data_IF_887838659783
#
_entry.id   IF_887838659783
#
_cell.length_a   1.000
_cell.length_b   1.000
_cell.length_c   1.000
_cell.angle_alpha   90.00
_cell.angle_beta   90.00
_cell.angle_gamma   90.00
#
_symmetry.space_group_name_H-M   'P 1'
#
loop_
_entity.id
_entity.type
_entity.pdbx_description
1 polymer ?
#
# COMPACT_ATOMS: atom_id res chain seq x y z
N UNK A 1 -9.34 3.43 -19.55
CA UNK A 1 -10.72 3.39 -21.02
C UNK A 1 -11.75 3.01 -20.22
N UNK A 2 -12.65 3.39 -21.18
CA UNK A 2 -14.27 2.95 -20.28
C UNK A 2 -14.76 1.99 -21.30
N UNK A 3 -15.11 1.34 -20.18
CA UNK A 3 -16.35 0.13 -21.34
C UNK A 3 -17.59 0.41 -20.30
N UNK A 4 -18.78 -0.21 -20.88
CA UNK A 4 -20.14 -0.22 -20.75
C UNK A 4 -20.02 -1.92 -21.39
N UNK A 5 -20.81 -2.39 -20.16
CA UNK A 5 -21.18 -3.89 -20.34
C UNK A 5 -22.35 -4.46 -19.66
N UNK A 6 -23.30 -4.84 -20.29
CA UNK A 6 -24.30 -5.56 -19.69
C UNK A 6 -24.21 -7.06 -18.90
N UNK A 7 -24.66 -6.87 -17.63
CA UNK A 7 -24.66 -8.05 -16.16
C UNK A 7 -25.39 -8.95 -17.04
N UNK A 8 -24.68 -10.93 -17.41
CA UNK A 8 -25.88 -11.41 -17.47
C UNK A 8 -25.88 -12.41 -16.46
N UNK A 9 -26.83 -13.04 -16.67
CA UNK A 9 -26.66 -14.80 -15.74
C UNK A 9 -25.51 -15.49 -16.49
N UNK A 10 -24.85 -16.01 -14.97
CA UNK A 10 -23.78 -17.00 -15.46
C UNK A 10 -23.79 -18.54 -14.24
N UNK A 11 -22.81 -19.24 -14.51
CA UNK A 11 -22.97 -20.40 -14.08
C UNK A 11 -22.73 -20.23 -12.20
N UNK A 12 -22.31 -19.07 -11.89
CA UNK A 12 -22.21 -18.72 -10.35
C UNK A 12 -21.44 -19.46 -9.50
N UNK A 13 -20.32 -20.25 -10.22
CA UNK A 13 -19.05 -21.48 -9.44
C UNK A 13 -18.58 -20.31 -8.12
N UNK A 14 -18.10 -19.26 -8.37
CA UNK A 14 -17.47 -18.65 -7.38
C UNK A 14 -18.40 -18.07 -6.01
N UNK A 15 -19.66 -18.07 -6.27
CA UNK A 15 -20.59 -17.68 -5.74
C UNK A 15 -20.93 -18.61 -3.86
N UNK A 16 -20.71 -20.12 -4.06
CA UNK A 16 -20.56 -20.49 -3.60
C UNK A 16 -19.34 -20.82 -2.37
N UNK A 17 -17.95 -20.11 -2.57
CA UNK A 17 -17.16 -19.53 -1.89
C UNK A 17 -16.91 -17.62 -1.38
N UNK A 18 -17.81 -17.47 -1.45
CA UNK A 18 -18.12 -16.09 -1.21
C UNK A 18 -17.39 -14.83 -2.09
N UNK A 19 -17.11 -15.51 -3.20
CA UNK A 19 -16.28 -14.81 -4.50
C UNK A 19 -17.39 -14.45 -5.43
N UNK A 20 -18.49 -13.52 -5.19
CA UNK A 20 -19.26 -12.70 -6.16
C UNK A 20 -18.83 -12.30 -7.25
N UNK A 21 -19.29 -12.85 -8.82
CA UNK A 21 -18.77 -12.20 -10.00
C UNK A 21 -19.80 -11.92 -10.82
N UNK A 22 -19.92 -10.70 -11.37
CA UNK A 22 -20.79 -10.15 -12.63
C UNK A 22 -20.14 -11.08 -13.63
N UNK A 23 -21.06 -11.66 -14.61
CA UNK A 23 -20.31 -11.56 -15.73
C UNK A 23 -21.13 -10.80 -16.64
N UNK A 24 -20.09 -10.68 -17.51
CA UNK A 24 -20.74 -9.48 -18.35
C UNK A 24 -20.83 -10.12 -20.01
N UNK A 25 -21.74 -9.87 -20.52
CA UNK A 25 -21.87 -9.84 -21.84
C UNK A 25 -20.75 -9.60 -22.85
N UNK A 26 -20.22 -10.49 -23.83
CA UNK A 26 -18.67 -10.21 -24.71
C UNK A 26 -19.19 -9.01 -25.60
N UNK A 27 -20.02 -9.26 -26.40
CA UNK A 27 -20.79 -8.42 -27.82
C UNK A 27 -20.36 -7.12 -27.50
N UNK A 28 -20.47 -6.88 -25.51
CA UNK A 28 -20.29 -5.13 -25.71
C UNK A 28 -19.15 -4.59 -25.51
N UNK A 29 -17.89 -5.44 -25.39
CA UNK A 29 -16.90 -4.84 -25.01
C UNK A 29 -15.91 -4.57 -26.19
N UNK A 30 -14.86 -3.88 -26.03
CA UNK A 30 -14.36 -2.87 -26.70
C UNK A 30 -13.19 -4.46 -27.15
N UNK A 31 -12.01 -4.26 -27.76
CA UNK A 31 -10.56 -4.89 -27.70
C UNK A 31 -10.30 -4.79 -26.82
N UNK A 32 -9.81 -5.75 -26.07
CA UNK A 32 -8.93 -5.64 -24.59
C UNK A 32 -7.92 -7.21 -24.60
N UNK A 33 -6.64 -6.99 -23.95
CA UNK A 33 -6.20 -8.20 -24.07
C UNK A 33 -6.29 -8.97 -22.68
N UNK A 34 -6.17 -10.24 -22.67
CA UNK A 34 -6.68 -11.16 -22.05
C UNK A 34 -5.57 -11.08 -20.86
N UNK A 35 -6.31 -10.70 -19.52
CA UNK A 35 -5.63 -10.62 -18.03
C UNK A 35 -6.94 -10.32 -16.91
N UNK A 36 -6.07 -10.25 -15.76
CA UNK A 36 -7.16 -9.65 -14.69
C UNK A 36 -6.54 -8.54 -14.65
N UNK A 37 -7.42 -7.71 -13.78
CA UNK A 37 -7.47 -5.44 -14.09
C UNK A 37 -8.16 -5.41 -12.74
N UNK A 38 -6.93 -4.18 -12.69
CA UNK A 38 -8.05 -3.16 -11.40
C UNK A 38 -8.79 -2.30 -12.01
N UNK A 39 -10.27 -2.12 -11.84
CA UNK A 39 -10.77 -1.32 -12.52
C UNK A 39 -11.57 -0.65 -11.82
N UNK A 40 -11.74 0.48 -11.45
CA UNK A 40 -13.48 0.85 -10.75
C UNK A 40 -14.41 0.74 -11.32
N UNK A 41 -15.39 0.28 -11.24
CA UNK A 41 -17.20 0.42 -11.47
C UNK A 41 -18.01 1.31 -10.93
N UNK A 42 -18.64 1.68 -12.14
CA UNK A 42 -19.66 3.02 -11.56
C UNK A 42 -21.12 2.55 -12.05
N UNK A 43 -21.57 2.52 -11.09
CA UNK A 43 -23.40 1.89 -10.89
C UNK A 43 -24.14 2.78 -10.40
N UNK A 44 -24.93 3.48 -10.71
CA UNK A 44 -25.76 4.43 -10.07
C UNK A 44 -25.18 5.66 -9.86
N UNK A 45 -25.23 6.26 -8.87
CA UNK A 45 -24.41 7.10 -8.35
C UNK A 45 -22.96 6.95 -7.90
N UNK A 46 -22.78 5.26 -7.30
CA UNK A 46 -21.47 5.12 -6.84
C UNK A 46 -20.59 4.30 -7.73
N UNK A 47 -19.39 4.57 -7.24
CA UNK A 47 -18.41 4.54 -7.78
C UNK A 47 -17.63 2.94 -7.05
N UNK A 48 -17.00 2.05 -7.31
CA UNK A 48 -16.77 0.81 -6.65
C UNK A 48 -15.47 0.70 -6.85
N UNK A 49 -14.84 0.24 -6.38
CA UNK A 49 -13.17 -0.72 -6.35
C UNK A 49 -13.74 -2.14 -7.20
N UNK A 50 -12.89 -2.74 -7.64
CA UNK A 50 -13.45 -4.48 -8.44
C UNK A 50 -12.18 -4.58 -8.96
N UNK A 51 -12.09 -6.27 -9.63
CA UNK A 51 -11.15 -6.82 -10.45
C UNK A 51 -11.70 -7.53 -11.35
N UNK A 52 -11.63 -7.08 -12.61
CA UNK A 52 -12.16 -7.23 -13.88
C UNK A 52 -11.16 -8.49 -14.61
N UNK A 53 -11.36 -10.03 -14.80
CA UNK A 53 -11.28 -11.06 -15.46
C UNK A 53 -11.58 -10.84 -16.51
N UNK A 54 -10.75 -10.88 -17.65
CA UNK A 54 -11.17 -10.90 -19.78
C UNK A 54 -10.13 -12.37 -19.82
N UNK A 55 -10.51 -13.05 -20.37
CA UNK A 55 -9.81 -14.38 -21.22
C UNK A 55 -10.65 -15.53 -20.86
N UNK A 56 -10.36 -16.47 -21.19
CA UNK A 56 -10.59 -18.09 -21.68
C UNK A 56 -10.55 -18.83 -20.07
N UNK A 57 -10.98 -19.16 -19.82
CA UNK A 57 -11.45 -20.05 -18.41
C UNK A 57 -10.72 -21.27 -18.44
N UNK A 58 -9.43 -21.22 -18.30
CA UNK A 58 -8.25 -22.17 -18.52
C UNK A 58 -8.28 -23.36 -17.63
N UNK A 59 -8.62 -23.36 -16.33
CA UNK A 59 -9.00 -24.13 -15.40
C UNK A 59 -10.05 -25.43 -15.57
N UNK A 60 -11.26 -24.70 -15.69
CA UNK A 60 -12.47 -25.37 -16.08
C UNK A 60 -13.00 -25.79 -17.69
N UNK A 61 -11.78 -25.52 -18.63
CA UNK A 61 -11.84 -26.01 -19.98
C UNK A 61 -12.96 -25.40 -20.71
N UNK A 62 -13.75 -24.19 -19.96
CA UNK A 62 -14.75 -23.05 -20.41
C UNK A 62 -14.18 -22.48 -21.25
N UNK A 63 -15.78 -21.90 -22.34
CA UNK A 63 -15.53 -20.44 -22.77
C UNK A 63 -14.58 -19.13 -22.45
N UNK A 64 -14.16 -18.47 -23.69
CA UNK A 64 -14.01 -17.22 -23.08
C UNK A 64 -15.06 -16.16 -22.17
N UNK A 65 -14.50 -15.12 -21.18
CA UNK A 65 -15.68 -15.16 -20.15
C UNK A 65 -15.06 -13.79 -19.89
N UNK A 66 -15.86 -12.34 -19.84
CA UNK A 66 -15.39 -11.34 -18.71
C UNK A 66 -16.56 -10.80 -17.42
N UNK A 67 -15.79 -11.03 -16.49
CA UNK A 67 -16.23 -11.34 -14.99
C UNK A 67 -16.10 -10.31 -14.32
N UNK A 68 -16.59 -9.31 -13.37
CA UNK A 68 -16.14 -8.30 -12.60
C UNK A 68 -16.50 -8.71 -10.97
N UNK A 69 -15.21 -8.84 -10.40
CA UNK A 69 -15.83 -8.81 -9.05
C UNK A 69 -15.57 -7.53 -8.12
N UNK A 70 -16.87 -6.80 -7.73
CA UNK A 70 -16.97 -5.71 -6.97
C UNK A 70 -16.88 -5.77 -5.46
N UNK A 71 -15.19 -5.33 -5.18
CA UNK A 71 -15.33 -4.92 -3.78
C UNK A 71 -16.30 -4.77 -3.15
N UNK A 72 -16.46 -5.56 -1.68
CA UNK A 72 -17.11 -5.02 -0.63
C UNK A 72 -18.77 -4.86 -0.75
N UNK A 73 -19.00 -5.72 -1.96
CA UNK A 73 -20.08 -5.24 -2.79
C UNK A 73 -21.42 -6.92 -1.82
N UNK A 74 -22.57 -5.77 -1.96
CA UNK A 74 -23.73 -7.66 -1.72
C UNK A 74 -25.27 -7.30 -2.51
N UNK A 75 -25.56 -6.74 -3.61
CA UNK A 75 -26.51 -6.46 -4.22
C UNK A 75 -26.61 -7.38 -5.58
N UNK A 76 -27.70 -7.62 -5.96
CA UNK A 76 -27.68 -8.42 -7.18
C UNK A 76 -27.93 -7.38 -8.06
N UNK A 77 -27.53 -7.37 -9.21
CA UNK A 77 -27.31 -6.52 -10.57
C UNK A 77 -27.50 -6.95 -11.79
N UNK A 78 -28.16 -7.99 -11.98
CA UNK A 78 -28.65 -8.80 -12.78
C UNK A 78 -29.57 -8.22 -14.25
N UNK A 79 -28.90 -8.06 -15.20
CA UNK A 79 -29.69 -7.00 -16.34
C UNK A 79 -29.04 -5.62 -16.21
N UNK A 80 -28.49 -5.23 -15.18
CA UNK A 80 -27.55 -3.79 -15.24
C UNK A 80 -26.71 -3.72 -16.30
N UNK A 81 -26.49 -2.54 -16.48
CA UNK A 81 -25.30 -2.12 -17.61
C UNK A 81 -24.48 -1.53 -16.51
N UNK A 82 -22.64 -2.15 -16.27
CA UNK A 82 -22.06 -1.30 -15.73
C UNK A 82 -21.06 -0.29 -16.73
N UNK A 83 -20.88 0.66 -16.26
CA UNK A 83 -19.98 1.47 -16.61
C UNK A 83 -18.21 0.99 -15.76
N UNK A 84 -17.68 0.69 -16.71
CA UNK A 84 -15.89 0.26 -15.92
C UNK A 84 -14.93 0.85 -16.75
N UNK A 85 -14.30 1.47 -15.83
CA UNK A 85 -13.14 1.80 -15.82
C UNK A 85 -11.82 0.88 -16.04
N UNK A 86 -11.19 0.87 -16.88
CA UNK A 86 -10.17 -0.36 -16.53
C UNK A 86 -9.02 0.58 -16.60
N UNK A 87 -8.61 0.29 -15.16
CA UNK A 87 -6.96 0.85 -14.62
C UNK A 87 -5.64 -0.68 -14.97
N UNK A 88 -4.64 -0.08 -13.78
CA UNK A 88 -3.74 -1.20 -14.22
C UNK A 88 -3.96 -3.21 -14.37
N UNK A 89 -3.46 -3.36 -15.34
CA UNK A 89 -3.26 -5.38 -16.03
C UNK A 89 -2.62 -5.33 -14.28
N UNK A 90 -3.24 -6.39 -13.32
CA UNK A 90 -2.57 -7.29 -12.62
C UNK A 90 -2.13 -8.23 -12.57
N UNK A 91 -2.05 -8.56 -13.45
CA UNK A 91 -1.58 -10.52 -14.63
C UNK A 91 -2.12 -11.19 -15.60
N UNK A 92 -1.44 -11.39 -16.04
CA UNK A 92 -2.17 -12.86 -17.23
C UNK A 92 -3.01 -13.66 -16.78
N UNK A 93 -3.95 -14.02 -17.90
CA UNK A 93 -4.67 -15.17 -17.53
C UNK A 93 -3.89 -16.79 -17.26
N UNK A 94 -4.09 -17.12 -16.38
CA UNK A 94 -3.12 -18.69 -16.31
C UNK A 94 -4.36 -19.69 -15.62
N UNK A 95 -3.87 -20.99 -16.43
CA UNK A 95 -4.24 -22.28 -16.05
C UNK A 95 -3.85 -22.43 -14.32
N UNK A 96 -4.46 -23.63 -13.90
CA UNK A 96 -4.52 -23.76 -12.16
C UNK A 96 -4.70 -25.49 -12.32
N UNK A 97 -3.83 -25.69 -11.21
CA UNK A 97 -4.01 -27.34 -11.51
C UNK A 97 -5.27 -27.85 -10.61
N UNK A 98 -5.94 -26.95 -9.89
CA UNK A 98 -7.39 -27.35 -9.03
C UNK A 98 -8.24 -26.11 -8.95
N UNK A 99 -9.04 -26.26 -8.29
CA UNK A 99 -10.16 -25.08 -7.84
C UNK A 99 -9.77 -24.31 -6.85
N UNK A 100 -8.34 -25.28 -5.99
CA UNK A 100 -8.16 -24.79 -4.41
C UNK A 100 -7.11 -23.17 -4.75
N UNK A 101 -6.43 -24.24 -5.80
CA UNK A 101 -5.11 -23.21 -6.24
C UNK A 101 -5.87 -21.60 -6.96
N UNK A 102 -6.89 -21.80 -7.41
CA UNK A 102 -7.64 -20.79 -8.58
C UNK A 102 -8.00 -20.01 -7.24
N UNK A 103 -9.01 -20.28 -6.64
CA UNK A 103 -9.24 -19.76 -5.13
C UNK A 103 -8.19 -19.05 -4.45
N UNK A 104 -7.03 -19.76 -3.87
CA UNK A 104 -6.33 -18.93 -3.07
C UNK A 104 -5.62 -17.60 -3.56
N UNK A 105 -5.07 -17.79 -5.30
CA UNK A 105 -4.57 -16.29 -6.34
C UNK A 105 -6.04 -15.70 -6.08
N UNK A 106 -7.49 -15.88 -6.64
CA UNK A 106 -8.46 -14.83 -6.43
C UNK A 106 -8.36 -14.03 -5.09
N UNK A 107 -8.13 -14.68 -3.93
CA UNK A 107 -7.91 -14.44 -2.29
C UNK A 107 -6.56 -13.39 -2.62
N UNK A 108 -5.36 -13.66 -3.06
CA UNK A 108 -4.27 -12.75 -2.96
C UNK A 108 -4.59 -11.46 -4.35
N UNK A 109 -5.51 -12.03 -5.29
CA UNK A 109 -6.09 -10.73 -6.15
C UNK A 109 -6.63 -9.87 -5.33
N UNK A 110 -7.56 -10.29 -5.06
CA UNK A 110 -8.21 -9.16 -4.21
C UNK A 110 -7.54 -8.84 -3.19
N UNK A 111 -6.28 -9.01 -2.43
CA UNK A 111 -6.07 -8.52 -1.31
C UNK A 111 -5.10 -7.57 -1.99
N UNK A 112 -4.56 -7.84 -3.39
CA UNK A 112 -3.41 -7.08 -3.80
C UNK A 112 -4.52 -5.18 -4.29
N UNK A 113 -5.61 -5.65 -4.82
CA UNK A 113 -6.57 -4.57 -5.26
C UNK A 113 -6.97 -4.16 -4.38
N UNK A 114 -7.51 -4.57 -2.99
CA UNK A 114 -7.25 -3.85 -1.61
C UNK A 114 -6.43 -2.71 -1.44
N UNK A 115 -4.92 -3.18 -1.36
CA UNK A 115 -3.94 -2.59 -0.80
C UNK A 115 -3.69 -1.49 -1.95
N UNK A 116 -3.46 -1.50 -3.58
CA UNK A 116 -3.76 -0.86 -4.63
C UNK A 116 -4.67 0.36 -4.31
N UNK A 117 -6.08 0.30 -4.28
CA UNK A 117 -6.96 1.24 -4.28
C UNK A 117 -6.97 1.84 -2.74
N UNK A 118 -6.83 1.35 -1.72
CA UNK A 118 -6.20 2.09 -0.64
C UNK A 118 -5.21 3.20 -0.98
N UNK A 119 -3.60 2.69 -1.32
CA UNK A 119 -2.51 3.72 -1.43
C UNK A 119 -3.22 4.82 -2.79
N UNK A 120 -4.11 4.35 -3.34
CA UNK A 120 -4.88 5.43 -4.67
C UNK A 120 -5.35 6.34 -3.73
N UNK A 121 -6.54 6.43 -3.18
CA UNK A 121 -7.45 7.06 -1.73
C UNK A 121 -6.49 8.05 -1.08
N UNK A 122 -5.40 7.20 -0.23
CA UNK A 122 -4.56 8.31 0.40
C UNK A 122 -4.27 8.68 -0.73
N UNK A 123 -3.53 8.72 -1.27
CA UNK A 123 -2.60 9.64 -2.37
C UNK A 123 -3.23 10.49 -3.00
N UNK A 124 -4.93 10.62 -3.37
CA UNK A 124 -5.59 11.51 -3.66
C UNK A 124 -6.11 12.30 -2.19
N UNK A 125 -6.34 11.81 -1.26
CA UNK A 125 -6.38 13.19 -0.20
C UNK A 125 -5.02 13.79 -0.10
N UNK A 126 -3.60 13.48 -0.11
CA UNK A 126 -2.69 13.81 0.35
C UNK A 126 -2.40 15.07 -1.51
N UNK A 127 -3.02 14.49 -2.35
CA UNK A 127 -2.95 16.04 -3.59
C UNK A 127 -3.68 16.85 -3.15
N UNK A 128 -4.53 16.54 -2.42
CA UNK A 128 -5.53 17.35 -1.86
C UNK A 128 -5.35 18.48 -1.03
N UNK A 129 -4.26 18.26 -0.44
CA UNK A 129 -3.44 19.19 1.05
C UNK A 129 -3.09 20.39 0.24
N UNK A 130 -2.95 21.46 0.97
CA UNK A 130 -2.49 22.87 0.35
C UNK A 130 -0.75 22.45 1.07
N UNK A 131 -0.81 23.26 0.49
CA UNK A 131 0.81 24.09 0.84
C UNK A 131 1.52 24.23 2.33
N UNK A 132 0.36 25.14 3.21
CA UNK A 132 0.13 25.38 4.21
C UNK A 132 -0.31 24.13 5.15
N UNK A 133 -1.20 23.48 4.81
CA UNK A 133 -1.53 22.14 5.25
C UNK A 133 -0.84 21.11 5.23
N UNK A 134 0.09 20.73 4.56
CA UNK A 134 1.37 20.33 4.12
C UNK A 134 2.66 20.45 5.23
N UNK A 135 2.56 22.03 5.44
CA UNK A 135 3.55 22.77 6.39
C UNK A 135 3.12 22.29 7.77
N UNK A 136 1.85 22.46 7.92
CA UNK A 136 1.25 22.26 9.37
C UNK A 136 1.78 20.67 9.88
N UNK A 137 1.14 19.90 8.91
CA UNK A 137 1.67 18.26 9.38
C UNK A 137 3.09 17.92 9.34
N UNK A 138 3.82 18.55 8.94
CA UNK A 138 5.70 18.69 9.34
C UNK A 138 5.63 19.12 10.51
N UNK A 139 5.33 20.38 10.98
CA UNK A 139 5.57 20.80 11.91
C UNK A 139 4.81 19.97 13.38
N UNK A 140 3.92 19.62 13.25
CA UNK A 140 3.08 18.21 13.98
C UNK A 140 3.70 17.33 14.36
N UNK A 141 3.85 16.61 12.74
CA UNK A 141 4.72 15.79 12.93
C UNK A 141 5.98 15.28 14.37
N UNK A 142 7.35 16.59 14.05
CA UNK A 142 8.24 16.98 14.51
C UNK A 142 7.49 17.09 16.15
N UNK A 143 6.66 17.86 16.25
CA UNK A 143 6.27 18.52 17.89
C UNK A 143 6.17 16.95 18.61
N UNK A 144 4.98 16.28 17.81
CA UNK A 144 4.34 14.91 18.46
C UNK A 144 5.90 13.93 18.60
N UNK A 145 6.65 13.36 17.69
CA UNK A 145 8.08 12.86 17.68
C UNK A 145 8.55 13.27 18.63
N UNK A 146 8.66 14.40 18.97
CA UNK A 146 10.08 14.86 20.00
C UNK A 146 9.55 14.95 21.61
N UNK A 147 8.09 14.62 21.32
CA UNK A 147 7.22 14.25 23.14
C UNK A 147 7.27 12.56 23.38
N UNK A 148 7.51 12.02 22.24
CA UNK A 148 7.59 10.48 22.76
C UNK A 148 8.91 10.21 23.82
N UNK A 149 8.44 9.61 24.76
CA UNK A 149 9.84 8.92 25.40
C UNK A 149 10.65 8.01 24.26
N UNK A 150 10.24 7.04 23.63
CA UNK A 150 10.93 6.55 22.97
C UNK A 150 12.06 7.45 22.31
N UNK A 151 11.68 8.47 21.83
CA UNK A 151 12.49 9.54 21.06
C UNK A 151 13.45 9.99 21.77
N UNK A 152 12.99 10.36 23.19
CA UNK A 152 13.31 11.18 24.26
C UNK A 152 14.91 10.15 24.51
N UNK A 153 14.62 9.13 25.15
CA UNK A 153 15.54 8.29 25.33
C UNK A 153 16.31 7.41 24.39
N UNK A 154 15.90 7.54 23.67
CA UNK A 154 17.06 7.18 22.04
C UNK A 154 17.67 8.09 21.77
N UNK A 155 19.09 7.94 21.63
CA UNK A 155 20.39 8.08 21.30
C UNK A 155 20.47 8.17 19.75
N UNK A 156 20.05 6.88 19.12
CA UNK A 156 19.87 6.44 17.28
C UNK A 156 18.40 6.32 17.02
N UNK A 157 17.79 7.06 16.06
CA UNK A 157 17.46 7.08 15.22
C UNK A 157 16.69 6.55 14.01
N UNK A 158 16.65 5.53 14.10
CA UNK A 158 16.44 4.87 12.16
C UNK A 158 15.40 5.47 11.65
N UNK A 159 15.67 6.38 10.54
CA UNK A 159 14.60 7.19 9.67
C UNK A 159 14.65 6.82 8.59
N UNK A 160 13.94 7.21 7.50
CA UNK A 160 13.40 7.02 6.37
C UNK A 160 13.78 8.42 5.47
N UNK A 161 13.92 8.58 4.08
CA UNK A 161 14.09 9.77 3.77
C UNK A 161 12.25 9.97 3.47
N UNK A 162 11.80 10.75 3.42
CA UNK A 162 9.97 11.13 3.11
C UNK A 162 10.27 11.83 1.78
N UNK A 163 9.15 11.01 0.68
CA UNK A 163 9.45 11.49 -0.72
C UNK A 163 8.78 13.11 -0.68
N UNK A 164 9.65 13.94 -1.25
CA UNK A 164 9.46 15.27 -1.08
C UNK A 164 7.46 15.49 -1.95
N UNK A 165 7.24 16.41 -1.34
CA UNK A 165 5.53 16.49 -1.88
C UNK A 165 4.13 15.34 -1.44
N UNK A 166 4.79 14.50 -1.41
CA UNK A 166 4.55 13.18 -1.37
C UNK A 166 3.87 12.73 0.11
N UNK A 167 4.93 12.83 1.04
CA UNK A 167 5.02 12.25 2.36
C UNK A 167 5.47 13.67 3.53
N UNK A 168 4.65 13.25 4.66
CA UNK A 168 5.28 14.40 5.78
C UNK A 168 6.34 14.84 5.72
N UNK A 169 6.97 15.76 5.58
CA UNK A 169 8.25 16.15 5.34
C UNK A 169 9.02 16.40 6.93
N UNK A 170 8.97 15.51 7.69
CA UNK A 170 9.36 15.38 9.30
C UNK A 170 10.90 15.57 9.71
N UNK A 171 11.80 14.34 8.84
CA UNK A 171 13.16 13.99 8.68
C UNK A 171 14.05 15.37 9.12
N UNK A 172 13.94 16.07 8.26
CA UNK A 172 14.84 17.11 7.88
C UNK A 172 14.77 17.98 9.15
N UNK A 173 13.79 18.95 9.39
CA UNK A 173 13.32 19.89 10.51
C UNK A 173 13.75 18.88 12.28
N UNK A 174 13.65 17.71 11.90
CA UNK A 174 13.93 16.70 13.32
C UNK A 174 15.57 16.79 13.31
N UNK A 175 16.23 16.49 12.46
CA UNK A 175 17.58 16.42 12.74
C UNK A 175 18.01 18.05 13.29
N UNK A 176 18.06 19.14 12.12
CA UNK A 176 17.97 20.15 12.79
C UNK A 176 17.54 20.69 14.38
N UNK A 177 16.02 20.13 14.87
CA UNK A 177 15.59 20.36 15.92
C UNK A 177 16.89 19.85 17.00
N UNK A 178 17.18 18.64 16.68
CA UNK A 178 17.95 17.66 17.82
C UNK A 178 19.02 17.14 17.16
N UNK A 179 20.30 17.80 17.18
CA UNK A 179 21.40 17.29 16.49
C UNK A 179 22.06 16.24 17.13
N UNK A 180 22.30 16.52 18.56
CA UNK A 180 22.73 15.25 19.15
C UNK A 180 22.80 14.12 19.11
N UNK A 181 21.29 13.76 18.33
CA UNK A 181 21.07 12.48 17.87
C UNK A 181 21.76 11.51 16.63
N UNK A 182 21.83 10.74 17.04
CA UNK A 182 22.37 10.08 15.35
C UNK A 182 21.03 9.51 14.58
N UNK A 183 21.24 10.05 13.28
CA UNK A 183 20.16 9.66 12.48
C UNK A 183 20.54 8.42 11.38
N UNK A 184 19.94 7.71 11.53
CA UNK A 184 20.47 6.36 10.37
C UNK A 184 19.22 6.39 9.59
N UNK A 185 19.93 6.11 8.10
CA UNK A 185 19.03 6.30 6.79
C UNK A 185 19.03 5.14 6.01
N UNK A 186 18.30 4.46 5.75
CA UNK A 186 18.37 2.77 4.70
C UNK A 186 18.76 3.01 2.92
N UNK A 187 19.45 2.36 3.13
CA UNK A 187 20.38 2.00 1.73
C UNK A 187 19.79 0.48 1.44
N UNK A 188 19.64 0.52 0.39
CA UNK A 188 19.00 -0.89 -0.29
C UNK A 188 20.31 -1.45 -1.11
N UNK A 189 20.57 -2.87 -1.09
CA UNK A 189 21.44 -3.23 -1.42
C UNK A 189 20.82 -4.62 -2.30
N UNK A 190 20.53 -4.62 -3.62
CA UNK A 190 19.81 -6.27 -3.60
C UNK A 190 18.63 -6.44 -3.08
N UNK A 191 18.66 -7.36 -2.21
CA UNK A 191 17.39 -7.37 -1.53
C UNK A 191 17.46 -7.17 0.29
N UNK A 192 18.24 -6.83 0.22
CA UNK A 192 19.21 -6.17 1.92
C UNK A 192 18.93 -5.18 2.21
N UNK A 193 18.59 -4.39 3.39
CA UNK A 193 18.54 -2.79 4.06
C UNK A 193 19.69 -2.62 4.88
N UNK A 194 20.70 -2.04 5.03
CA UNK A 194 21.47 -1.75 5.53
C UNK A 194 21.15 -0.18 5.76
N UNK A 195 21.45 0.24 7.16
CA UNK A 195 21.68 1.58 7.58
C UNK A 195 22.66 2.23 7.90
N UNK A 196 22.96 3.76 7.39
CA UNK A 196 24.00 4.42 7.59
C UNK A 196 24.00 5.58 8.55
N UNK A 197 24.20 5.88 9.44
CA UNK A 197 24.40 7.42 9.78
C UNK A 197 24.47 8.47 8.61
N UNK A 198 23.95 9.94 9.28
CA UNK A 198 23.78 11.28 8.41
C UNK A 198 23.68 12.43 9.35
N UNK A 199 24.80 12.85 9.32
CA UNK A 199 24.83 14.19 9.92
C UNK A 199 24.29 15.70 9.29
N UNK A 200 24.01 15.52 8.20
CA UNK A 200 23.38 16.80 7.00
C UNK A 200 22.34 16.26 6.13
N UNK A 201 21.20 16.03 6.37
CA UNK A 201 20.13 15.87 5.42
C UNK A 201 20.84 15.99 3.62
N UNK A 202 21.11 17.36 3.44
CA UNK A 202 21.73 17.76 2.64
C UNK A 202 22.39 16.59 1.37
N UNK A 203 23.35 15.56 1.95
CA UNK A 203 24.05 15.16 1.55
C UNK A 203 23.20 13.79 1.05
N UNK A 204 21.93 13.55 1.26
CA UNK A 204 21.24 12.37 0.68
C UNK A 204 21.41 12.77 -1.13
N UNK A 205 21.19 11.36 -1.54
CA UNK A 205 21.44 11.50 -2.97
C UNK A 205 20.26 10.59 -3.86
N UNK A 206 19.53 11.07 -5.05
CA UNK A 206 18.96 9.98 -5.60
C UNK A 206 19.01 8.88 -5.86
N UNK A 207 17.55 7.51 -5.21
CA UNK A 207 18.21 6.50 -5.46
C UNK A 207 17.40 5.63 -6.25
N UNK A 208 17.02 4.80 -6.08
CA UNK A 208 15.50 3.23 -6.79
C UNK A 208 14.36 3.95 -6.05
N UNK A 209 13.92 3.64 -7.00
CA UNK A 209 12.33 3.49 -6.24
C UNK A 209 12.26 5.12 -6.18
N UNK A 210 12.73 6.28 -6.46
CA UNK A 210 12.52 7.77 -5.90
C UNK A 210 12.71 8.32 -4.45
N UNK A 211 13.37 7.59 -3.99
CA UNK A 211 13.74 7.67 -2.51
C UNK A 211 15.15 8.59 -2.40
N UNK A 212 15.51 9.51 -1.47
CA UNK A 212 16.73 9.78 -1.39
C UNK A 212 17.47 9.03 -0.70
N UNK A 213 19.13 8.71 -0.47
CA UNK A 213 19.32 7.75 0.42
C UNK A 213 21.06 8.51 0.52
N UNK A 214 21.62 7.85 1.38
CA UNK A 214 22.71 8.29 1.67
C UNK A 214 24.18 7.51 0.75
N UNK A 215 25.01 7.59 0.44
CA UNK A 215 26.00 6.86 -0.05
C UNK A 215 26.15 5.48 0.62
N UNK A 216 26.17 4.13 0.41
CA UNK A 216 26.89 3.29 0.81
C UNK A 216 28.22 2.96 1.24
N UNK A 217 28.82 4.11 1.69
CA UNK A 217 30.47 4.28 1.91
C UNK A 217 30.31 4.10 3.63
N UNK A 218 31.57 3.54 4.49
CA UNK A 218 31.23 3.54 6.08
C UNK A 218 30.23 2.44 6.44
N UNK A 219 30.39 2.82 7.87
CA UNK A 219 29.81 1.60 8.73
C UNK A 219 27.93 1.52 8.32
N UNK A 220 27.87 0.60 8.29
CA UNK A 220 26.80 0.52 8.76
C UNK A 220 25.92 -0.28 9.88
N UNK A 221 24.82 0.41 10.54
CA UNK A 221 24.12 0.21 11.68
C UNK A 221 23.26 -1.14 11.75
N UNK A 222 22.69 -2.16 12.67
CA UNK A 222 22.19 -2.54 13.04
C UNK A 222 21.16 -1.51 14.60
N UNK A 223 19.53 -2.03 14.06
CA UNK A 223 18.85 -1.61 14.64
C UNK A 223 18.90 -2.74 16.14
N UNK A 224 19.35 -1.90 17.67
CA UNK A 224 19.48 -2.52 18.84
C UNK A 224 18.51 -2.09 19.92
N UNK A 225 18.54 -2.52 20.83
CA UNK A 225 17.71 -2.43 22.04
C UNK A 225 17.79 -0.76 22.26
N UNK A 226 16.78 -0.09 22.85
CA UNK A 226 16.78 1.59 23.07
C UNK A 226 17.07 2.19 22.03
N UNK A 227 17.05 2.18 20.35
CA UNK A 227 16.71 2.86 19.52
C UNK A 227 15.54 2.59 19.39
N UNK A 228 14.99 3.95 18.18
CA UNK A 228 13.76 4.58 17.74
C UNK A 228 14.06 4.20 16.26
N UNK A 229 12.94 3.60 15.61
CA UNK A 229 13.03 3.27 14.39
C UNK A 229 11.48 3.84 13.73
N UNK A 230 11.74 4.98 12.75
CA UNK A 230 10.82 5.66 12.16
C UNK A 230 10.32 4.93 10.77
N UNK A 231 9.42 4.37 10.79
CA UNK A 231 8.77 3.15 9.33
C UNK A 231 7.69 4.35 8.64
N UNK A 232 8.35 4.02 7.41
CA UNK A 232 7.85 4.65 6.31
C UNK A 232 6.63 3.98 5.77
N UNK A 233 5.10 4.39 6.25
CA UNK A 233 4.08 3.52 5.79
C UNK A 233 2.58 4.85 4.88
N UNK A 234 2.15 4.28 3.96
CA UNK A 234 0.93 4.97 3.31
C UNK A 234 -0.44 5.14 4.17
N UNK A 235 -0.25 3.95 4.75
CA UNK A 235 -1.66 4.04 5.59
C UNK A 235 -0.93 3.29 6.68
N UNK A 236 -2.08 3.29 8.28
CA UNK A 236 -1.88 2.22 9.75
C UNK A 236 -3.15 2.33 9.96
N UNK A 237 -3.49 0.77 10.74
CA UNK A 237 -4.60 0.80 11.34
C UNK A 237 -4.35 0.83 12.94
N UNK A 238 -5.15 0.99 13.99
CA UNK A 238 -4.98 1.37 15.58
C UNK A 238 -4.22 -0.31 15.93
N UNK A 239 -4.55 -1.24 15.12
CA UNK A 239 -3.66 -2.44 15.48
C UNK A 239 -2.40 -2.24 15.02
N UNK A 240 -1.81 -1.61 14.86
CA UNK A 240 -0.40 -1.04 14.02
C UNK A 240 0.15 -1.73 12.64
N UNK A 241 -1.33 -2.44 12.21
CA UNK A 241 -0.81 -3.09 10.82
C UNK A 241 -0.74 -1.81 9.74
N UNK A 242 0.25 -2.08 9.31
CA UNK A 242 0.91 -1.35 8.11
C UNK A 242 0.56 -1.28 6.55
N UNK A 243 0.53 -0.47 5.65
CA UNK A 243 0.35 -0.51 3.62
C UNK A 243 1.85 0.55 4.03
N UNK A 244 2.56 -0.20 3.27
CA UNK A 244 3.67 -0.03 2.84
C UNK A 244 3.73 0.66 1.20
N UNK A 245 4.36 1.37 0.74
CA UNK A 245 4.98 1.53 -1.23
C UNK A 245 4.47 0.16 -1.82
N UNK A 246 5.45 -1.05 -0.96
CA UNK A 246 4.81 -2.51 -1.79
C UNK A 246 6.24 -2.63 -2.46
N UNK A 247 7.27 -2.61 -2.15
CA UNK A 247 8.48 -3.51 -2.03
C UNK A 247 8.57 -4.69 -1.32
N UNK A 248 8.58 -4.46 -0.08
CA UNK A 248 8.21 -5.35 0.50
C UNK A 248 9.64 -4.95 1.96
N UNK A 249 10.96 -4.53 1.48
CA UNK A 249 12.14 -4.31 2.28
C UNK A 249 11.98 -3.90 4.11
N UNK A 250 10.50 -3.18 4.06
CA UNK A 250 11.03 -3.20 5.60
C UNK A 250 10.01 -4.60 6.34
N UNK A 251 9.16 -5.11 5.55
CA UNK A 251 8.69 -6.43 5.88
C UNK A 251 9.93 -7.25 6.50
N UNK A 252 10.44 -6.96 5.41
CA UNK A 252 11.67 -8.80 5.67
C UNK A 252 12.51 -7.66 6.78
N UNK A 253 12.75 -6.63 6.72
CA UNK A 253 13.70 -6.19 7.78
C UNK A 253 13.11 -5.98 9.31
N UNK A 254 12.03 -5.79 9.30
CA UNK A 254 11.37 -5.85 10.76
C UNK A 254 10.96 -6.66 11.47
N UNK A 255 10.79 -8.33 10.37
CA UNK A 255 10.94 -9.52 10.78
C UNK A 255 11.82 -9.94 11.45
N UNK A 256 13.35 -9.43 11.46
CA UNK A 256 14.79 -9.47 11.88
C UNK A 256 14.78 -8.67 12.93
N UNK A 257 13.75 -7.92 13.56
CA UNK A 257 14.24 -6.97 14.90
C UNK A 257 13.83 -7.52 16.20
N UNK A 258 14.64 -7.21 17.17
CA UNK A 258 13.96 -7.48 18.20
C UNK A 258 12.72 -7.22 19.02
N UNK A 259 11.87 -7.49 19.26
CA UNK A 259 10.65 -6.97 20.42
C UNK A 259 10.70 -6.12 20.79
N UNK A 260 12.23 -5.84 21.87
CA UNK A 260 12.23 -4.42 22.39
C UNK A 260 12.59 -3.15 21.63
N UNK A 261 12.69 -3.25 20.09
CA UNK A 261 13.13 -2.34 19.63
C UNK A 261 11.64 -1.03 19.30
N UNK A 262 11.44 -0.50 19.43
CA UNK A 262 10.48 0.62 19.51
C UNK A 262 9.92 1.42 17.81
N UNK A 263 9.05 0.90 17.36
CA UNK A 263 8.82 0.96 15.76
C UNK A 263 7.60 2.02 15.55
N UNK A 264 7.56 3.07 14.79
CA UNK A 264 6.74 3.75 14.61
C UNK A 264 6.33 4.38 13.18
N UNK A 265 5.16 4.87 13.20
CA UNK A 265 4.70 4.90 11.80
C UNK A 265 4.06 6.68 12.12
N UNK A 266 4.83 7.47 11.14
CA UNK A 266 4.27 9.04 11.07
C UNK A 266 3.16 9.14 9.84
N UNK A 267 1.70 9.78 10.21
CA UNK A 267 1.11 9.66 8.74
C UNK A 267 -0.15 10.65 9.65
N UNK A 268 -0.62 11.28 8.28
CA UNK A 268 -1.90 12.22 8.28
C UNK A 268 -3.22 11.25 9.15
N UNK A 269 -4.09 12.23 9.13
CA UNK A 269 -5.10 11.41 10.56
C UNK A 269 -5.51 10.40 9.07
N UNK A 270 -6.23 11.04 7.96
CA UNK A 270 -7.17 10.09 6.99
C UNK A 270 -6.39 9.37 6.57
N UNK A 271 -4.80 8.73 6.68
CA UNK A 271 -4.04 8.08 6.19
C UNK A 271 -4.36 6.78 7.67
N UNK A 272 -5.04 6.96 8.79
CA UNK A 272 -5.38 6.22 9.82
C UNK A 272 -6.66 5.71 9.48
N UNK A 273 -6.44 4.46 8.92
CA UNK A 273 -7.64 3.85 8.55
C UNK A 273 -8.43 3.02 10.02
N UNK A 274 -9.53 2.39 9.50
CA UNK A 274 -9.91 1.52 10.25
C UNK A 274 -9.54 -0.31 10.20
N UNK A 275 -9.02 -0.71 9.36
CA UNK A 275 -8.29 -1.63 9.01
C UNK A 275 -7.28 -1.57 7.58
N UNK A 276 -6.12 -1.79 7.58
CA UNK A 276 -4.99 -2.21 6.56
C UNK A 276 -5.51 -3.75 6.57
N UNK A 277 -5.73 -4.09 5.13
CA UNK A 277 -5.62 -5.46 4.49
C UNK A 277 -3.94 -5.84 4.26
N UNK A 278 -4.05 -6.95 5.53
CA UNK A 278 -3.07 -8.07 5.51
C UNK A 278 -2.49 -9.05 5.12
N UNK A 279 -1.55 -9.79 4.79
CA UNK A 279 -0.97 -10.89 4.78
C UNK A 279 -0.34 -11.45 6.03
N UNK A 280 0.36 -12.76 5.75
CA UNK A 280 1.00 -13.69 7.26
C UNK A 280 2.44 -12.73 7.52
N UNK A 281 3.27 -11.97 6.21
CA UNK A 281 4.22 -11.83 6.23
C UNK A 281 4.43 -10.04 6.32
N UNK A 282 3.14 -9.31 6.53
CA UNK A 282 3.27 -8.16 6.88
C UNK A 282 3.55 -7.79 8.34
N UNK A 283 4.45 -7.14 8.39
CA UNK A 283 4.94 -7.08 10.29
C UNK A 283 3.94 -5.42 10.46
N UNK A 284 3.55 -5.41 11.83
CA UNK A 284 2.64 -4.73 12.81
C UNK A 284 4.34 -3.62 13.32
N UNK A 285 3.50 -2.62 13.38
CA UNK A 285 4.02 -1.24 14.25
C UNK A 285 3.80 -1.43 15.63
N UNK A 286 4.33 -0.60 16.52
CA UNK A 286 3.85 -0.71 18.20
C UNK A 286 3.11 0.44 17.85
N UNK A 287 3.44 1.26 16.73
CA UNK A 287 2.70 2.79 17.21
C UNK A 287 2.29 3.62 16.04
N UNK A 288 1.47 4.33 15.78
CA UNK A 288 1.22 5.30 15.22
C UNK A 288 1.16 6.69 15.26
N UNK A 289 2.24 7.38 15.26
CA UNK A 289 2.43 8.89 15.50
C UNK A 289 1.55 10.00 14.53
N UNK A 290 -0.07 10.04 14.69
CA UNK A 290 -0.93 11.01 14.33
C UNK A 290 -0.70 12.21 13.72
N UNK A 291 -1.11 13.29 12.92
CA UNK A 291 -0.77 14.25 12.42
C UNK A 291 -2.28 14.78 11.86
N UNK A 292 -2.74 15.84 12.38
CA UNK A 292 -3.57 16.86 11.66
C UNK A 292 -3.57 18.12 11.70
N UNK A 293 -4.38 18.64 10.77
CA UNK A 293 -4.08 20.01 10.20
C UNK A 293 -5.02 20.68 11.02
#
# INVERSE_FOLDING_TARGET
MKIKAKVIEGVQIGAKFGIATANLELNSLPKIEEGVYLVTVNLEQKSYDALFHFGPRKTFGGDFSAEVHILDFNQEIYGETLNIELGKKLREVRAFKNADQLFTQIETDILVARKYFMRQKIKKQWNALSLHDQAVLSEKAVHHISAKVEFLEAKRVFVYAPQLGKEISFVAPLMEKFPDKDYLFPVVKGEAMEFFKVDDYKVLEPADFGIMAPKAEGISFNVEAGDLMLVPAVAADKNGNRLGKGGGFYDKYLATLDSSVKTLAILPRFAVVDKVPTQKHDQTLDGVVECEV
#
